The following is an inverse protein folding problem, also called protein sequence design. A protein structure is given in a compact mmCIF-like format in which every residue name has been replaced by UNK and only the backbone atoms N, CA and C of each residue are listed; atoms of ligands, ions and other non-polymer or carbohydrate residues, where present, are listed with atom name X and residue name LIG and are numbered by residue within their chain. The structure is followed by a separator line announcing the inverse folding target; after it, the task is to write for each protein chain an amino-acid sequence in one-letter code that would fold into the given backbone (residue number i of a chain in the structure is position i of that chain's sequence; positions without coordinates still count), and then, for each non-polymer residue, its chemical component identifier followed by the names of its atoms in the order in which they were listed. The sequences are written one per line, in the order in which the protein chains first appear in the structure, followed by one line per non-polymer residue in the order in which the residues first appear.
data_IF_267148204784
#
_entry.id   IF_267148204784
#
_cell.length_a   1.000
_cell.length_b   1.000
_cell.length_c   1.000
_cell.angle_alpha   90.00
_cell.angle_beta   90.00
_cell.angle_gamma   90.00
#
_symmetry.space_group_name_H-M   'P 1'
#
loop_
_entity.id
_entity.type
_entity.pdbx_description
1 polymer ?
#
# COMPACT_ATOMS: atom_id res chain seq x y z
N UNK A 1 0.35 -21.73 -4.95
CA UNK A 1 0.31 -20.69 -3.65
C UNK A 1 -0.93 -20.13 -4.72
N UNK A 2 -1.61 -19.39 -4.38
CA UNK A 2 -2.79 -18.52 -5.39
C UNK A 2 -2.50 -17.14 -5.42
N UNK A 3 -2.60 -16.82 -6.64
CA UNK A 3 -2.08 -15.29 -7.02
C UNK A 3 -2.76 -14.54 -6.60
N UNK A 4 -3.51 -13.82 -5.69
CA UNK A 4 -4.55 -12.61 -5.46
C UNK A 4 -3.50 -11.86 -4.63
N UNK A 5 -2.89 -10.73 -5.26
CA UNK A 5 -1.90 -10.37 -4.47
C UNK A 5 -1.41 -9.74 -5.51
N UNK A 6 -0.55 -8.14 -4.84
CA UNK A 6 0.18 -7.33 -6.00
C UNK A 6 1.75 -8.99 -6.11
N UNK A 7 2.42 -8.82 -7.13
CA UNK A 7 3.47 -9.76 -7.72
C UNK A 7 4.30 -9.33 -6.81
N UNK A 8 5.00 -9.91 -5.33
CA UNK A 8 5.85 -9.65 -5.03
C UNK A 8 7.12 -10.85 -5.61
N UNK A 9 6.62 -11.71 -6.04
CA UNK A 9 7.79 -12.89 -6.68
C UNK A 9 7.50 -13.08 -8.16
N UNK A 10 8.52 -13.50 -8.99
CA UNK A 10 8.64 -13.26 -10.26
C UNK A 10 8.07 -15.25 -10.10
N UNK A 11 7.32 -15.58 -11.68
CA UNK A 11 6.66 -17.08 -11.77
C UNK A 11 7.99 -18.00 -11.41
N UNK A 12 9.58 -17.47 -12.40
CA UNK A 12 10.70 -18.61 -12.25
C UNK A 12 10.66 -18.80 -10.73
N UNK A 13 10.36 -17.54 -9.67
CA UNK A 13 11.02 -17.64 -8.40
C UNK A 13 9.67 -18.49 -7.57
N UNK A 14 8.58 -18.46 -7.86
CA UNK A 14 7.66 -19.07 -7.28
C UNK A 14 7.81 -20.43 -7.53
N UNK A 15 7.46 -20.99 -8.85
CA UNK A 15 8.44 -22.28 -9.22
C UNK A 15 9.11 -22.86 -8.35
N UNK A 16 10.29 -22.10 -8.01
CA UNK A 16 11.63 -22.62 -7.37
C UNK A 16 10.94 -22.56 -6.27
N UNK A 17 10.59 -21.80 -5.33
CA UNK A 17 10.21 -21.85 -3.73
C UNK A 17 9.19 -23.10 -3.87
N UNK A 18 8.32 -23.14 -4.53
CA UNK A 18 7.22 -24.18 -4.48
C UNK A 18 7.92 -25.49 -4.51
N UNK A 19 8.49 -26.14 -5.21
CA UNK A 19 9.44 -27.19 -5.37
C UNK A 19 10.42 -27.42 -3.90
N UNK A 20 11.20 -26.67 -3.51
CA UNK A 20 11.86 -26.67 -2.62
C UNK A 20 11.42 -26.68 -1.22
N UNK A 21 10.01 -26.05 -0.72
CA UNK A 21 9.65 -25.79 0.47
C UNK A 21 8.26 -26.63 0.50
N UNK A 22 7.11 -26.30 -0.28
CA UNK A 22 5.81 -27.38 -0.68
C UNK A 22 5.71 -29.05 -0.66
N UNK A 23 6.92 -28.88 -2.15
CA UNK A 23 6.81 -30.58 -3.12
C UNK A 23 7.96 -30.91 -1.96
N UNK A 24 8.68 -30.91 -1.43
CA UNK A 24 10.08 -31.55 -0.57
C UNK A 24 9.44 -32.23 0.21
N UNK A 25 9.38 -33.85 0.22
CA UNK A 25 8.91 -33.96 1.35
C UNK A 25 9.94 -34.51 3.02
N UNK A 26 11.24 -34.07 2.82
CA UNK A 26 12.40 -33.64 3.80
C UNK A 26 12.06 -32.33 4.24
N UNK A 27 10.80 -31.63 4.33
CA UNK A 27 10.74 -30.28 4.78
C UNK A 27 8.98 -30.46 5.19
N UNK A 28 9.16 -29.74 6.70
CA UNK A 28 8.19 -29.98 6.95
C UNK A 28 8.16 -28.30 7.47
N UNK A 29 6.83 -27.59 7.17
CA UNK A 29 6.63 -25.94 7.28
C UNK A 29 5.56 -26.52 8.64
N UNK A 30 5.81 -25.25 9.07
CA UNK A 30 4.60 -25.07 10.31
C UNK A 30 4.74 -23.39 11.00
N UNK A 31 3.36 -23.12 11.29
CA UNK A 31 3.22 -21.85 11.68
C UNK A 31 3.61 -21.19 12.43
N UNK A 32 4.13 -20.65 12.90
CA UNK A 32 4.92 -19.55 13.94
C UNK A 32 4.13 -18.38 14.06
N UNK A 33 4.20 -17.63 14.93
CA UNK A 33 3.40 -16.52 15.14
C UNK A 33 4.72 -15.58 15.80
N UNK A 34 4.92 -16.00 16.82
CA UNK A 34 6.20 -15.18 17.57
C UNK A 34 7.55 -15.93 17.85
N UNK A 35 8.35 -15.13 17.54
CA UNK A 35 9.52 -15.74 17.93
C UNK A 35 10.32 -14.96 19.03
N UNK A 36 10.83 -15.68 20.37
CA UNK A 36 11.88 -14.57 21.18
C UNK A 36 13.08 -13.97 19.98
N UNK A 37 13.34 -12.85 20.42
CA UNK A 37 14.36 -11.91 19.55
C UNK A 37 15.31 -12.93 19.99
N UNK A 38 15.58 -12.86 21.27
CA UNK A 38 17.47 -13.46 22.25
C UNK A 38 17.35 -14.78 21.59
N UNK A 39 16.40 -15.86 21.63
CA UNK A 39 16.45 -17.31 21.25
C UNK A 39 16.12 -17.54 19.98
N UNK A 40 15.21 -17.16 19.22
CA UNK A 40 15.00 -17.55 17.94
C UNK A 40 14.21 -18.54 17.84
N UNK A 41 13.70 -18.72 19.03
CA UNK A 41 12.61 -20.16 19.11
C UNK A 41 11.21 -19.80 19.34
N UNK A 42 10.55 -20.82 19.49
CA UNK A 42 8.73 -20.45 19.22
C UNK A 42 8.55 -19.47 20.79
N UNK A 43 7.88 -18.00 20.92
CA UNK A 43 7.57 -17.93 22.27
C UNK A 43 6.10 -18.86 22.90
N UNK A 44 5.22 -19.47 21.81
CA UNK A 44 4.32 -20.11 22.10
C UNK A 44 3.84 -21.46 21.55
N UNK A 45 3.65 -22.26 22.26
CA UNK A 45 3.32 -23.76 21.63
C UNK A 45 1.63 -23.82 20.95
N UNK A 46 1.60 -24.30 19.82
CA UNK A 46 0.19 -24.23 19.32
C UNK A 46 0.19 -23.26 17.76
N UNK A 47 -1.11 -23.65 17.17
CA UNK A 47 -1.35 -23.14 16.36
C UNK A 47 -1.99 -21.40 16.39
N UNK A 48 -1.89 -20.21 15.64
CA UNK A 48 -2.31 -19.24 16.21
C UNK A 48 -3.64 -18.64 16.47
N UNK A 49 -4.26 -18.18 17.55
CA UNK A 49 -5.38 -17.51 17.53
C UNK A 49 -6.45 -16.65 16.72
N UNK A 50 -6.82 -17.56 15.11
CA UNK A 50 -7.51 -16.59 14.31
C UNK A 50 -8.37 -15.09 14.67
N UNK A 51 -7.35 -14.21 14.05
CA UNK A 51 -7.87 -12.79 13.73
C UNK A 51 -8.26 -11.97 12.96
N UNK A 52 -9.45 -11.94 11.96
CA UNK A 52 -9.96 -11.76 10.75
C UNK A 52 -9.56 -10.29 10.31
N UNK A 53 -8.86 -9.16 12.02
CA UNK A 53 -8.95 -8.33 10.94
C UNK A 53 -7.08 -8.20 10.54
N UNK A 54 -5.97 -9.06 11.26
CA UNK A 54 -4.56 -9.04 11.00
C UNK A 54 -4.62 -9.37 10.07
N UNK A 55 -5.34 -10.63 9.50
CA UNK A 55 -5.47 -11.06 8.10
C UNK A 55 -5.88 -10.14 7.30
N UNK A 56 -7.06 -9.30 6.99
CA UNK A 56 -7.25 -8.52 6.69
C UNK A 56 -6.16 -7.31 5.48
N UNK A 57 -5.73 -6.57 7.16
CA UNK A 57 -4.27 -6.10 7.08
C UNK A 57 -3.41 -6.29 6.36
N UNK A 58 -2.82 -7.82 6.76
CA UNK A 58 -1.95 -8.52 5.90
C UNK A 58 -1.90 -8.72 4.33
N UNK A 59 -3.31 -9.17 3.73
CA UNK A 59 -3.69 -9.48 2.61
C UNK A 59 -4.01 -8.24 1.82
N UNK A 60 -4.27 -6.97 2.30
CA UNK A 60 -5.16 -6.13 1.69
C UNK A 60 -4.05 -4.79 1.90
N UNK A 61 -3.89 -4.56 3.13
CA UNK A 61 -3.11 -3.76 3.09
C UNK A 61 -1.93 -3.32 2.27
N UNK A 62 -1.90 -2.33 0.96
CA UNK A 62 -0.84 -2.08 0.10
C UNK A 62 0.32 -1.44 0.65
N UNK A 63 0.21 -1.00 2.12
CA UNK A 63 1.40 -0.44 2.65
C UNK A 63 1.25 -0.42 4.13
N UNK A 64 1.43 -1.18 4.84
CA UNK A 64 1.27 -1.27 6.67
C UNK A 64 2.61 -0.12 7.29
N UNK A 65 3.40 0.37 6.43
CA UNK A 65 4.06 1.36 7.53
C UNK A 65 3.18 2.82 7.12
N UNK A 66 2.39 3.14 6.52
CA UNK A 66 1.45 4.21 6.32
C UNK A 66 0.86 4.35 7.37
N UNK A 67 1.27 5.66 7.90
CA UNK A 67 0.26 5.88 9.34
C UNK A 67 -0.76 7.31 9.23
N UNK A 68 -1.12 7.50 9.26
CA UNK A 68 -2.18 9.10 10.04
C UNK A 68 -0.91 10.15 10.79
N UNK A 69 -0.02 10.04 11.37
CA UNK A 69 1.15 10.53 12.24
C UNK A 69 2.03 11.20 11.07
N UNK A 70 2.17 12.58 11.26
CA UNK A 70 3.24 13.26 10.51
C UNK A 70 4.93 12.34 10.92
N UNK A 71 5.58 11.94 9.91
CA UNK A 71 6.78 11.67 9.94
C UNK A 71 7.59 12.96 10.93
N UNK A 72 8.75 12.48 11.50
CA UNK A 72 9.68 13.26 12.34
C UNK A 72 10.17 14.34 11.39
N UNK A 73 11.03 13.56 10.57
CA UNK A 73 11.90 14.12 10.13
C UNK A 73 11.66 14.23 8.22
N UNK A 74 10.56 14.52 7.15
CA UNK A 74 10.12 14.16 6.03
C UNK A 74 11.60 15.50 5.41
N UNK A 75 11.73 14.63 4.38
CA UNK A 75 12.55 15.38 3.13
C UNK A 75 11.20 16.37 2.26
N UNK A 76 10.11 16.13 2.52
CA UNK A 76 9.09 16.53 1.82
C UNK A 76 7.90 16.97 2.55
N UNK A 77 6.92 18.33 3.41
CA UNK A 77 6.13 18.93 3.27
C UNK A 77 5.47 19.18 2.11
N UNK A 78 4.18 18.28 2.07
CA UNK A 78 3.55 18.63 0.65
C UNK A 78 1.72 18.63 0.92
N UNK A 79 1.14 19.82 0.14
CA UNK A 79 -0.11 19.55 0.26
C UNK A 79 -0.78 19.66 -1.14
N UNK A 80 -2.20 18.61 -1.42
CA UNK A 80 -2.64 18.12 -2.40
C UNK A 80 -4.32 18.85 -2.19
N UNK A 81 -4.40 19.58 -3.47
CA UNK A 81 -5.96 19.76 -3.58
C UNK A 81 -6.52 19.57 -4.97
N UNK A 82 -7.46 19.26 -5.08
CA UNK A 82 -8.34 18.91 -6.62
C UNK A 82 -9.67 19.28 -6.43
N UNK A 83 -9.71 20.04 -7.08
CA UNK A 83 -10.70 21.24 -7.42
C UNK A 83 -11.93 20.79 -9.04
N UNK A 84 -13.49 20.82 -8.42
CA UNK A 84 -14.32 20.98 -9.63
C UNK A 84 -15.60 21.34 -9.60
N UNK A 85 -15.28 22.18 -10.88
CA UNK A 85 -16.84 23.10 -10.85
C UNK A 85 -17.42 23.31 -12.18
N UNK A 86 -18.66 24.09 -11.98
CA UNK A 86 -19.50 23.88 -13.10
C UNK A 86 -19.27 25.84 -13.95
N UNK A 87 -19.04 25.51 -15.35
CA UNK A 87 -18.87 26.74 -15.56
C UNK A 87 -19.25 26.50 -17.27
N UNK A 88 -19.86 27.53 -17.82
CA UNK A 88 -20.73 27.28 -19.55
C UNK A 88 -21.46 25.65 -19.53
N UNK A 89 -22.31 25.39 -18.29
CA UNK A 89 -22.64 23.82 -18.34
C UNK A 89 -21.99 22.84 -18.37
N UNK A 90 -20.48 23.19 -17.89
CA UNK A 90 -19.23 22.09 -18.43
C UNK A 90 -18.98 21.96 -17.02
N UNK A 91 -18.72 20.70 -16.54
CA UNK A 91 -17.48 20.75 -15.48
C UNK A 91 -16.04 20.63 -15.55
N UNK A 92 -15.73 21.31 -15.20
CA UNK A 92 -13.90 21.83 -15.15
C UNK A 92 -13.67 21.23 -13.82
N UNK A 93 -12.60 20.88 -14.15
CA UNK A 93 -11.72 20.14 -13.22
C UNK A 93 -9.95 20.50 -13.11
N UNK A 94 -9.67 20.77 -11.94
CA UNK A 94 -7.92 21.10 -11.75
C UNK A 94 -7.12 20.18 -10.12
N UNK A 95 -6.28 20.24 -10.47
CA UNK A 95 -5.46 19.74 -8.97
C UNK A 95 -3.99 20.74 -8.99
N UNK A 96 -4.06 20.60 -7.57
CA UNK A 96 -2.43 21.16 -7.79
C UNK A 96 -1.75 20.28 -6.28
N UNK A 97 -0.44 20.11 -6.53
CA UNK A 97 0.70 19.85 -5.41
C UNK A 97 0.98 20.76 -5.16
N UNK A 98 1.45 21.24 -3.58
CA UNK A 98 2.13 22.49 -3.01
C UNK A 98 3.37 22.28 -2.11
N UNK A 99 3.74 23.22 -1.92
CA UNK A 99 4.89 22.97 -0.70
C UNK A 99 4.24 24.37 0.19
N UNK A 100 4.95 24.85 1.30
CA UNK A 100 5.27 25.96 2.31
C UNK A 100 5.79 27.09 0.72
N UNK A 101 6.35 26.65 -0.01
CA UNK A 101 7.38 27.67 -0.74
C UNK A 101 7.07 28.05 -2.21
N UNK A 102 6.42 26.77 -2.51
CA UNK A 102 6.23 26.70 -4.15
C UNK A 102 5.30 26.15 -4.33
N UNK A 103 4.46 25.80 -5.52
CA UNK A 103 3.77 24.89 -6.91
C UNK A 103 4.71 23.86 -6.77
N UNK A 104 4.81 23.19 -6.82
CA UNK A 104 5.06 22.03 -7.33
C UNK A 104 4.64 21.25 -8.70
N UNK A 105 3.79 21.21 -8.88
CA UNK A 105 2.78 20.72 -9.61
C UNK A 105 1.45 21.23 -9.58
N UNK A 106 0.86 21.65 -11.18
CA UNK A 106 -1.03 22.44 -10.91
C UNK A 106 -0.87 21.97 -12.44
N UNK A 107 -2.19 21.40 -12.61
CA UNK A 107 -2.82 20.79 -13.94
C UNK A 107 -4.42 20.90 -14.26
N UNK A 108 -4.62 21.30 -15.15
CA UNK A 108 -5.41 21.81 -15.76
C UNK A 108 -6.38 20.08 -16.21
N UNK A 109 -7.23 19.62 -15.24
CA UNK A 109 -7.15 17.99 -15.84
C UNK A 109 -8.56 17.84 -16.70
N UNK A 110 -9.28 16.52 -17.22
CA UNK A 110 -10.00 16.30 -18.17
C UNK A 110 -11.50 16.71 -17.61
N UNK A 111 -12.40 17.20 -18.46
CA UNK A 111 -13.74 18.02 -18.61
C UNK A 111 -14.50 16.42 -18.07
N UNK A 112 -15.51 16.90 -17.08
CA UNK A 112 -16.42 15.94 -16.80
C UNK A 112 -15.81 14.86 -15.01
N UNK A 113 -14.43 15.40 -14.44
CA UNK A 113 -14.07 14.71 -13.65
C UNK A 113 -14.23 15.13 -12.03
N UNK A 114 -15.08 14.64 -11.52
CA UNK A 114 -15.69 15.17 -10.12
C UNK A 114 -14.11 15.73 -9.00
N UNK A 115 -14.58 16.63 -8.17
CA UNK A 115 -13.41 16.57 -7.42
C UNK A 115 -13.23 15.71 -6.36
N UNK A 116 -14.03 14.43 -6.26
CA UNK A 116 -13.06 13.10 -5.74
C UNK A 116 -11.94 12.72 -6.32
N UNK A 117 -12.37 12.74 -7.50
CA UNK A 117 -11.21 11.78 -8.49
C UNK A 117 -9.95 13.16 -8.65
N UNK A 118 -10.80 13.94 -8.87
CA UNK A 118 -9.13 15.49 -8.75
C UNK A 118 -8.38 15.51 -7.71
N UNK A 119 -8.88 15.18 -6.52
CA UNK A 119 -8.12 14.59 -5.30
C UNK A 119 -7.55 13.63 -5.35
N UNK A 120 -7.84 12.28 -5.72
CA UNK A 120 -7.17 11.18 -5.69
C UNK A 120 -6.44 11.19 -6.92
N UNK A 121 -6.41 11.99 -7.84
CA UNK A 121 -5.15 12.32 -8.77
C UNK A 121 -4.37 12.97 -8.59
N UNK A 122 -4.67 14.29 -7.51
CA UNK A 122 -3.42 15.16 -7.20
C UNK A 122 -2.53 14.27 -5.75
N UNK A 123 -2.93 13.51 -5.41
CA UNK A 123 -2.59 12.46 -4.33
C UNK A 123 -1.34 11.57 -4.85
N UNK A 124 -2.14 11.11 -6.35
CA UNK A 124 -1.22 10.41 -6.92
C UNK A 124 0.30 10.67 -7.88
N UNK A 125 -0.02 12.31 -7.60
CA UNK A 125 0.98 12.85 -8.46
C UNK A 125 2.48 12.42 -8.09
N UNK A 126 3.67 12.03 -8.75
CA UNK A 126 4.86 11.92 -8.54
C UNK A 126 5.66 13.37 -8.86
N UNK A 127 6.25 13.31 -7.27
CA UNK A 127 6.55 14.94 -7.13
C UNK A 127 8.46 14.50 -7.04
#
# INVERSE_FOLDING_TARGET
MDTRGHHWLTHARMTHYQGLLCENPRVKLEVVRTLNPATFVPDEAGPPDHNCLEVLDEVFSSRPDLTDKPLQDPDLVLYTDGSSFMEDGKRMAGCAVVSDLKVIEAEVLPQGWSAQRAELWALGVPV
#
